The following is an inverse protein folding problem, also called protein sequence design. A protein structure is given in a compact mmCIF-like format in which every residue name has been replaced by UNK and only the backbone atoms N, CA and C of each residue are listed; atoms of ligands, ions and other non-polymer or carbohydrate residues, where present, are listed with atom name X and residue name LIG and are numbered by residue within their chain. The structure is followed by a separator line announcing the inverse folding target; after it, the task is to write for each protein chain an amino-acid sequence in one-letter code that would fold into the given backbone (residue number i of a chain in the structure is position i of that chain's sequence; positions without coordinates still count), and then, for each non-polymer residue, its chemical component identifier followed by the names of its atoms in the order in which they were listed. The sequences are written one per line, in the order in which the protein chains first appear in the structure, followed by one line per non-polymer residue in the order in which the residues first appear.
data_IF_630076645919
#
_entry.id   IF_630076645919
#
_cell.length_a   1.000
_cell.length_b   1.000
_cell.length_c   1.000
_cell.angle_alpha   90.00
_cell.angle_beta   90.00
_cell.angle_gamma   90.00
#
_symmetry.space_group_name_H-M   'P 1'
#
loop_
_entity.id
_entity.type
_entity.pdbx_description
1 polymer ?
#
# COMPACT_ATOMS: atom_id res chain seq x y z
N UNK A 1 13.88 -1.07 -20.21
CA UNK A 1 13.55 -1.02 -19.47
C UNK A 1 12.68 -2.01 -18.58
N UNK A 2 11.91 -2.36 -18.90
CA UNK A 2 11.08 -3.73 -18.57
C UNK A 2 11.98 -4.60 -18.74
N UNK A 3 12.74 -5.38 -19.29
CA UNK A 3 13.87 -6.57 -19.15
C UNK A 3 14.69 -6.66 -18.58
N UNK A 4 14.81 -5.37 -17.81
CA UNK A 4 16.36 -5.68 -16.53
C UNK A 4 15.99 -6.64 -15.57
N UNK A 5 16.58 -7.93 -15.26
CA UNK A 5 16.32 -9.03 -14.55
C UNK A 5 16.34 -8.14 -13.31
N UNK A 6 15.29 -8.93 -12.31
CA UNK A 6 15.21 -8.39 -10.88
C UNK A 6 16.27 -9.08 -10.06
N UNK A 7 17.33 -9.19 -10.32
CA UNK A 7 18.58 -9.84 -9.59
C UNK A 7 19.49 -8.65 -8.60
N UNK A 8 19.46 -9.32 -7.56
CA UNK A 8 20.19 -8.24 -6.44
C UNK A 8 21.62 -7.50 -7.63
N UNK A 9 22.31 -8.38 -8.11
CA UNK A 9 23.31 -7.35 -9.46
C UNK A 9 22.84 -6.17 -9.88
N UNK A 10 21.33 -6.10 -10.62
CA UNK A 10 20.98 -5.64 -11.60
C UNK A 10 19.63 -4.57 -10.56
N UNK A 11 19.60 -4.85 -9.57
CA UNK A 11 19.13 -3.53 -8.54
C UNK A 11 19.17 -2.05 -9.06
N UNK A 12 20.41 -1.87 -8.86
CA UNK A 12 20.76 -0.61 -9.31
C UNK A 12 20.00 0.13 -10.34
N UNK A 13 20.01 -0.75 -11.37
CA UNK A 13 19.74 -0.12 -12.93
C UNK A 13 18.01 -0.47 -12.96
N UNK A 14 17.79 -0.84 -11.39
CA UNK A 14 15.81 -1.05 -11.70
C UNK A 14 15.09 0.27 -11.74
N UNK A 15 14.94 0.66 -13.12
CA UNK A 15 14.17 1.85 -13.40
C UNK A 15 12.65 1.75 -12.83
N UNK A 16 12.32 0.36 -12.76
CA UNK A 16 10.69 0.62 -12.40
C UNK A 16 10.24 0.91 -11.18
N UNK A 17 11.40 0.06 -10.07
CA UNK A 17 11.60 0.16 -8.78
C UNK A 17 11.98 1.67 -7.76
N UNK A 18 12.40 2.23 -9.08
CA UNK A 18 12.54 3.31 -8.12
C UNK A 18 11.58 4.26 -9.02
N UNK A 19 11.02 4.05 -10.19
CA UNK A 19 9.79 5.15 -10.30
C UNK A 19 8.75 4.55 -9.58
N UNK A 20 8.47 3.65 -8.98
CA UNK A 20 7.61 3.20 -8.33
C UNK A 20 7.60 3.97 -6.85
N UNK A 21 8.92 3.65 -6.22
CA UNK A 21 9.31 4.31 -5.32
C UNK A 21 8.99 6.25 -4.98
N UNK A 22 9.10 6.85 -6.09
CA UNK A 22 8.44 8.04 -6.77
C UNK A 22 7.12 8.28 -6.31
N UNK A 23 6.59 7.11 -7.28
CA UNK A 23 4.98 7.40 -7.03
C UNK A 23 4.47 7.28 -5.78
N UNK A 24 5.43 6.37 -5.11
CA UNK A 24 4.57 6.22 -3.93
C UNK A 24 4.35 7.15 -2.64
N UNK A 25 5.60 8.14 -3.40
CA UNK A 25 5.69 9.81 -2.51
C UNK A 25 4.80 10.22 -2.93
N UNK A 26 4.84 10.34 -4.13
CA UNK A 26 3.68 11.30 -4.51
C UNK A 26 2.15 11.33 -4.58
N UNK A 27 1.84 10.11 -4.56
CA UNK A 27 0.57 9.63 -4.09
C UNK A 27 0.24 10.38 -2.85
N UNK A 28 0.83 10.10 -1.78
CA UNK A 28 0.79 10.56 -0.49
C UNK A 28 0.63 12.09 -0.25
N UNK A 29 1.69 12.83 -0.99
CA UNK A 29 1.59 14.17 -1.00
C UNK A 29 0.34 14.90 -2.13
N UNK A 30 0.15 14.55 -3.00
CA UNK A 30 -1.18 14.58 -3.69
C UNK A 30 -2.33 14.42 -2.74
N UNK A 31 -2.80 13.51 -1.67
CA UNK A 31 -3.73 12.76 -1.01
C UNK A 31 -3.70 13.66 -0.39
N UNK A 32 -2.64 14.50 0.50
CA UNK A 32 -2.49 15.41 1.32
C UNK A 32 -3.40 16.64 1.03
N UNK A 33 -2.58 16.68 0.13
CA UNK A 33 -2.95 18.18 -0.31
C UNK A 33 -4.48 18.52 -0.63
N UNK A 34 -5.30 17.21 -1.65
CA UNK A 34 -6.83 17.64 -1.43
C UNK A 34 -7.49 17.16 -0.19
N UNK A 35 -7.12 16.58 0.81
CA UNK A 35 -7.90 15.90 1.88
C UNK A 35 -8.16 17.34 2.85
N UNK A 36 -9.58 17.54 3.60
CA UNK A 36 -9.60 18.79 4.40
C UNK A 36 -9.09 18.81 5.90
N UNK A 37 -7.96 17.72 5.97
CA UNK A 37 -7.61 16.87 7.09
C UNK A 37 -6.49 16.89 7.42
N UNK A 38 -5.84 17.43 9.05
CA UNK A 38 -4.39 17.07 9.11
C UNK A 38 -3.87 15.51 9.10
N UNK A 39 -2.83 15.98 8.31
CA UNK A 39 -2.17 14.28 8.50
C UNK A 39 -1.43 14.10 9.96
N UNK A 40 -0.82 14.65 10.87
CA UNK A 40 -0.49 14.26 12.14
C UNK A 40 -1.98 14.44 13.34
N UNK A 41 -1.52 13.79 14.44
CA UNK A 41 -2.32 14.52 15.56
C UNK A 41 -1.89 16.22 15.88
N UNK A 42 -2.65 16.79 16.10
CA UNK A 42 -2.75 18.10 16.65
C UNK A 42 -3.31 18.14 17.58
N UNK A 43 -2.39 18.54 19.08
CA UNK A 43 -3.28 19.57 20.34
C UNK A 43 -3.28 20.91 20.51
N UNK A 44 -4.49 21.06 20.68
CA UNK A 44 -4.80 22.46 20.70
C UNK A 44 -5.14 23.19 22.49
N UNK A 45 -5.62 24.20 22.90
CA UNK A 45 -6.12 24.46 23.95
C UNK A 45 -7.41 24.01 23.67
N UNK A 46 -8.12 24.00 22.13
CA UNK A 46 -9.42 24.28 21.98
C UNK A 46 -10.06 22.45 22.02
N UNK A 47 -8.39 21.50 22.15
CA UNK A 47 -9.07 20.08 21.96
C UNK A 47 -7.93 19.54 21.30
N UNK A 48 -8.28 18.01 20.93
CA UNK A 48 -7.19 17.41 19.89
C UNK A 48 -7.64 17.00 18.76
N UNK A 49 -7.17 17.46 17.72
CA UNK A 49 -7.75 16.91 16.22
C UNK A 49 -6.79 15.46 15.77
N UNK A 50 -7.66 14.56 15.80
CA UNK A 50 -7.31 12.68 15.25
C UNK A 50 -6.21 13.14 13.84
N UNK A 51 -5.30 12.19 13.95
CA UNK A 51 -4.48 11.97 13.02
C UNK A 51 -5.05 11.72 11.61
N UNK A 52 -4.90 11.65 10.33
CA UNK A 52 -5.69 10.80 9.41
C UNK A 52 -5.45 9.32 9.30
N UNK A 53 -6.09 8.40 8.91
CA UNK A 53 -6.11 7.68 8.43
C UNK A 53 -5.91 7.10 7.14
N UNK A 54 -4.20 6.35 6.66
CA UNK A 54 -4.11 6.23 5.58
C UNK A 54 -4.02 4.93 5.72
N UNK A 55 -4.92 4.00 4.49
CA UNK A 55 -4.88 2.78 3.90
C UNK A 55 -4.54 2.61 2.32
N UNK A 56 -3.08 1.84 2.56
CA UNK A 56 -2.40 0.77 1.41
C UNK A 56 -3.34 -0.32 0.75
N UNK A 57 -3.16 -0.52 -0.31
CA UNK A 57 -3.80 -1.81 -0.86
C UNK A 57 -2.46 -1.89 -1.93
N UNK A 58 -1.64 -2.92 -1.25
CA UNK A 58 -0.80 -3.46 -1.95
C UNK A 58 0.81 -2.97 -1.68
N UNK A 59 1.44 -4.19 -1.06
CA UNK A 59 2.50 -4.08 0.32
C UNK A 59 3.82 -4.38 -1.18
N UNK A 60 3.72 -3.48 -2.47
CA UNK A 60 4.89 -3.49 -3.26
C UNK A 60 6.11 -2.10 -2.97
N UNK A 61 7.06 -2.15 -3.81
CA UNK A 61 7.94 -0.49 -4.09
C UNK A 61 6.95 0.76 -3.07
N UNK A 62 6.15 0.85 -4.37
CA UNK A 62 4.84 1.67 -4.52
C UNK A 62 4.33 2.36 -2.70
N UNK A 63 3.72 0.57 -2.33
CA UNK A 63 3.14 1.00 -1.36
C UNK A 63 3.93 0.88 0.08
N UNK A 64 5.08 0.48 0.34
CA UNK A 64 5.68 0.85 1.49
C UNK A 64 6.40 2.18 1.77
N UNK A 65 6.93 2.39 0.15
CA UNK A 65 7.16 4.21 0.84
C UNK A 65 6.09 4.96 0.46
N UNK A 66 4.96 4.73 0.44
CA UNK A 66 3.71 5.58 0.66
C UNK A 66 3.17 5.28 1.70
N UNK A 67 3.57 4.11 2.63
CA UNK A 67 3.47 3.68 4.14
C UNK A 67 4.43 4.65 4.80
N UNK A 68 5.52 4.33 4.12
CA UNK A 68 6.85 5.56 5.11
C UNK A 68 6.58 6.60 5.38
N UNK A 69 6.25 7.41 4.20
CA UNK A 69 5.56 9.09 3.91
C UNK A 69 4.65 9.36 4.48
N UNK A 70 3.83 8.68 4.45
CA UNK A 70 2.48 8.88 5.29
C UNK A 70 2.78 8.62 6.85
N UNK A 71 3.27 7.67 7.30
CA UNK A 71 3.71 7.53 8.86
C UNK A 71 4.89 8.63 9.33
N UNK A 72 5.44 9.04 8.54
CA UNK A 72 6.31 10.16 8.52
C UNK A 72 5.98 11.78 8.66
N UNK A 73 4.65 11.97 7.86
CA UNK A 73 3.78 12.83 7.83
C UNK A 73 2.88 12.84 9.17
N UNK A 74 2.76 11.86 10.00
CA UNK A 74 2.34 11.52 11.50
C UNK A 74 0.50 11.06 11.50
N UNK A 75 0.84 10.53 9.93
CA UNK A 75 -0.64 9.39 9.41
C UNK A 75 -0.80 8.29 10.58
N UNK A 76 -1.86 7.84 11.00
CA UNK A 76 -2.10 6.40 11.08
C UNK A 76 -2.40 5.53 10.13
N UNK A 77 -1.13 4.70 9.65
CA UNK A 77 -1.07 4.14 8.26
C UNK A 77 -1.76 2.27 8.63
N UNK A 78 -2.50 2.07 7.75
CA UNK A 78 -2.87 0.60 7.93
C UNK A 78 -2.70 -0.03 6.07
N UNK A 79 -2.22 -1.40 6.07
CA UNK A 79 -2.10 -1.80 5.14
C UNK A 79 -2.81 -2.93 4.89
N UNK A 80 -2.90 -3.89 3.61
CA UNK A 80 -3.81 -4.56 3.00
C UNK A 80 -2.65 -5.37 1.77
N UNK A 81 -2.13 -6.62 2.13
CA UNK A 81 -1.99 -7.37 1.06
C UNK A 81 -2.39 -8.88 0.53
N UNK A 82 -1.99 -9.63 -0.60
CA UNK A 82 -2.95 -10.86 -0.54
C UNK A 82 -1.56 -11.92 -0.04
N UNK A 83 -0.18 -11.37 0.27
CA UNK A 83 1.07 -12.49 0.50
C UNK A 83 1.17 -11.97 2.08
N UNK A 84 0.76 -12.97 2.80
CA UNK A 84 1.25 -13.07 4.38
C UNK A 84 2.46 -12.30 4.76
N UNK A 85 4.02 -12.72 3.86
CA UNK A 85 5.46 -13.14 3.95
C UNK A 85 5.36 -11.33 3.97
N UNK A 86 4.36 -10.32 3.63
CA UNK A 86 4.67 -8.69 3.57
C UNK A 86 4.53 -8.40 5.01
N UNK A 87 3.60 -8.79 5.74
CA UNK A 87 3.62 -8.38 7.36
C UNK A 87 4.57 -7.94 8.06
N UNK A 88 5.61 -8.33 8.26
CA UNK A 88 6.41 -8.11 9.19
C UNK A 88 7.35 -6.71 8.37
N UNK A 89 7.41 -6.58 6.79
CA UNK A 89 7.64 -5.47 6.32
C UNK A 89 6.73 -4.22 7.28
N UNK A 90 5.70 -4.78 6.59
CA UNK A 90 4.35 -3.53 7.13
C UNK A 90 4.57 -3.19 8.95
N UNK A 91 4.81 -3.96 9.69
CA UNK A 91 5.17 -3.81 11.04
C UNK A 91 6.37 -3.31 11.56
N UNK A 92 7.33 -3.58 10.10
CA UNK A 92 8.90 -2.65 10.48
C UNK A 92 8.76 -1.52 10.41
N UNK A 93 7.56 -0.65 9.25
CA UNK A 93 7.62 0.84 9.76
C UNK A 93 6.30 0.97 10.67
N UNK A 94 5.80 0.34 11.13
CA UNK A 94 5.01 0.86 12.27
C UNK A 94 3.48 1.15 11.83
N UNK A 95 3.33 0.65 10.47
CA UNK A 95 2.09 0.46 10.14
C UNK A 95 0.87 -1.10 10.72
N UNK A 96 -0.02 -0.89 10.94
CA UNK A 96 -0.69 -1.98 11.01
C UNK A 96 -0.95 -2.85 9.44
N UNK A 97 -0.96 -3.96 9.97
CA UNK A 97 -1.36 -4.79 8.56
C UNK A 97 -2.85 -5.41 9.03
N UNK A 98 -3.54 -5.25 8.28
CA UNK A 98 -5.14 -5.39 7.94
C UNK A 98 -4.95 -7.32 7.32
N UNK A 99 -5.32 -8.13 8.33
CA UNK A 99 -5.37 -9.82 7.93
C UNK A 99 -7.04 -9.71 7.45
N UNK A 100 -7.31 -10.09 6.26
CA UNK A 100 -8.91 -10.29 5.87
C UNK A 100 -8.64 -12.01 5.52
N UNK A 101 -9.26 -12.50 6.47
CA UNK A 101 -9.48 -14.14 5.90
C UNK A 101 -10.10 -14.54 4.84
N UNK A 102 -8.81 -14.83 3.90
CA UNK A 102 -9.42 -15.41 2.35
C UNK A 102 -9.49 -16.15 2.31
N UNK A 103 -9.05 -17.13 3.02
CA UNK A 103 -8.58 -18.88 2.90
C UNK A 103 -6.65 -18.99 2.82
N UNK A 104 -6.49 -19.81 2.41
CA UNK A 104 -5.00 -20.44 1.99
C UNK A 104 -4.35 -19.33 0.54
N UNK A 105 -3.58 -18.67 0.56
CA UNK A 105 -2.83 -18.05 -0.82
C UNK A 105 -1.65 -18.89 -1.20
N UNK A 106 -1.62 -18.74 -2.18
CA UNK A 106 0.24 -19.21 -2.32
C UNK A 106 0.77 -18.22 -3.36
N UNK A 107 2.10 -17.83 -3.13
CA UNK A 107 3.03 -17.30 -4.02
C UNK A 107 3.48 -17.32 -5.27
N UNK A 108 3.52 -17.04 -6.24
CA UNK A 108 3.87 -17.42 -7.36
C UNK A 108 5.64 -17.21 -6.91
N UNK A 109 6.51 -18.35 -7.93
CA UNK A 109 8.17 -17.94 -7.68
C UNK A 109 8.81 -16.58 -7.98
N UNK A 110 7.88 -15.72 -8.29
CA UNK A 110 8.25 -14.66 -9.20
C UNK A 110 8.20 -13.19 -8.06
N UNK A 111 7.05 -14.04 -6.50
CA UNK A 111 6.26 -12.82 -5.65
C UNK A 111 5.65 -12.20 -5.85
N UNK A 112 4.56 -12.66 -6.93
CA UNK A 112 3.33 -11.70 -6.75
C UNK A 112 2.27 -12.49 -6.79
N UNK A 113 1.07 -12.03 -6.38
CA UNK A 113 -0.01 -12.94 -5.59
C UNK A 113 -0.98 -13.89 -7.05
N UNK A 114 -1.14 -14.89 -6.34
CA UNK A 114 -1.30 -16.13 -7.41
C UNK A 114 -3.07 -15.30 -7.39
N UNK A 115 -3.93 -15.87 -8.99
CA UNK A 115 -5.00 -15.47 -8.88
C UNK A 115 -6.01 -16.04 -7.78
N UNK A 116 -6.53 -15.20 -7.23
CA UNK A 116 -8.09 -15.30 -6.28
C UNK A 116 -9.12 -15.78 -6.80
N UNK A 117 -9.95 -17.01 -6.27
CA UNK A 117 -10.85 -17.74 -6.63
C UNK A 117 -12.53 -16.40 -6.55
N UNK A 118 -12.87 -16.41 -7.02
CA UNK A 118 -14.52 -15.54 -6.98
C UNK A 118 -14.99 -15.38 -5.09
N UNK A 119 -14.73 -16.37 -4.63
CA UNK A 119 -15.39 -16.06 -3.20
C UNK A 119 -14.19 -15.55 -2.43
N UNK A 120 -13.12 -15.87 -2.56
CA UNK A 120 -11.67 -15.45 -1.97
C UNK A 120 -12.28 -13.81 -2.12
N UNK A 121 -12.29 -13.31 -3.10
CA UNK A 121 -12.69 -12.19 -4.06
C UNK A 121 -13.56 -11.01 -3.37
N UNK A 122 -14.78 -12.24 -3.17
CA UNK A 122 -15.98 -11.42 -2.77
C UNK A 122 -15.13 -10.75 -0.55
N UNK A 123 -14.53 -11.99 0.16
CA UNK A 123 -14.54 -11.89 1.38
C UNK A 123 -13.41 -10.86 1.36
N UNK A 124 -12.60 -10.57 0.36
CA UNK A 124 -11.86 -9.21 0.23
C UNK A 124 -12.15 -8.37 0.21
N UNK A 125 -13.06 -7.93 -0.73
CA UNK A 125 -14.02 -6.81 -0.94
C UNK A 125 -14.65 -6.36 0.33
N UNK A 126 -15.67 -7.13 0.70
CA UNK A 126 -16.05 -6.83 2.19
C UNK A 126 -15.06 -6.83 3.07
N UNK A 127 -13.70 -7.41 3.61
CA UNK A 127 -13.01 -6.69 4.10
C UNK A 127 -12.32 -5.30 3.96
N UNK A 128 -11.70 -5.04 2.79
CA UNK A 128 -11.47 -3.85 2.59
C UNK A 128 -12.61 -3.08 2.22
N UNK A 129 -13.72 -3.06 1.86
CA UNK A 129 -15.06 -2.06 2.08
C UNK A 129 -15.33 -1.43 3.44
N UNK A 130 -14.89 -2.30 4.77
CA UNK A 130 -14.81 -1.88 6.17
C UNK A 130 -13.57 -1.10 6.51
N UNK A 131 -12.43 -1.57 5.90
CA UNK A 131 -11.57 -0.73 6.19
C UNK A 131 -11.44 0.73 5.48
N UNK A 132 -11.94 1.00 4.03
CA UNK A 132 -12.51 2.25 3.45
C UNK A 132 -12.89 2.95 3.89
N UNK A 133 -14.19 2.71 4.51
CA UNK A 133 -15.20 3.06 4.85
C UNK A 133 -15.16 4.01 6.33
N UNK A 134 -13.63 3.86 6.99
CA UNK A 134 -13.48 4.73 8.07
C UNK A 134 -11.86 5.21 7.81
N UNK A 135 -11.37 4.98 6.42
CA UNK A 135 -10.12 5.47 6.07
C UNK A 135 -10.40 6.91 5.47
N UNK A 136 -9.23 7.80 5.84
CA UNK A 136 -9.54 9.56 5.43
C UNK A 136 -9.36 9.23 3.97
N UNK A 137 -8.10 8.50 3.44
CA UNK A 137 -7.07 8.56 1.83
C UNK A 137 -6.65 6.55 1.78
N UNK A 138 -7.38 6.64 1.07
CA UNK A 138 -7.17 5.16 0.40
C UNK A 138 -6.16 5.21 -1.03
N UNK A 139 -5.18 4.46 -0.79
CA UNK A 139 -3.95 4.33 -2.03
C UNK A 139 -3.70 2.81 -2.52
N UNK A 140 -4.43 3.47 -4.17
CA UNK A 140 -4.38 1.66 -4.58
C UNK A 140 -2.95 1.87 -5.83
N UNK A 141 -2.05 1.64 -5.61
CA UNK A 141 -0.96 1.44 -6.85
C UNK A 141 -0.95 0.30 -7.93
N UNK A 142 -1.37 0.11 -9.01
CA UNK A 142 -1.20 -1.03 -9.53
C UNK A 142 -0.21 -0.20 -10.53
N UNK A 143 1.24 -1.51 -10.38
CA UNK A 143 2.24 -1.05 -11.79
C UNK A 143 1.33 -1.46 -12.84
N UNK A 144 1.55 -0.48 -13.76
CA UNK A 144 0.65 -1.48 -15.09
C UNK A 144 1.33 -2.53 -15.58
N UNK A 145 0.77 -3.90 -15.01
CA UNK A 145 1.10 -5.40 -15.81
C UNK A 145 1.42 -5.06 -16.87
N UNK A 146 2.07 -6.26 -18.03
CA UNK A 146 2.44 -6.25 -18.88
C UNK A 146 0.86 -6.35 -19.39
N UNK A 147 0.21 -7.48 -18.54
CA UNK A 147 -1.40 -7.75 -19.25
C UNK A 147 -2.00 -6.22 -19.58
N UNK A 148 -1.89 -5.31 -18.73
CA UNK A 148 -2.73 -3.99 -18.73
C UNK A 148 -2.19 -3.00 -19.71
N UNK A 149 -1.42 -3.48 -20.42
CA UNK A 149 -0.63 -2.76 -21.71
C UNK A 149 -1.26 -3.39 -23.14
N UNK A 150 -1.76 -4.06 -22.54
CA UNK A 150 -2.76 -5.16 -24.24
C UNK A 150 -3.98 -4.98 -24.28
N UNK A 151 -4.54 -3.88 -23.48
CA UNK A 151 -6.07 -4.15 -23.34
C UNK A 151 -6.28 -2.52 -23.62
#
# INVERSE_FOLDING_TARGET
MELIPRITRAQKMDALSSQANLAGYSAVMLASSEMNKAMPMMMTAAGTISPARVFVIGVGVAGLQAMATAKRLGARVEAFDTRPAVEEQVKSLGARFIKIDIGETEETDQGYAKELTEKQLELQREGMKKVCGYSDICLLYTSPSPRDMWT
#
